data_IF_769378548981
#
_entry.id   IF_769378548981
#
_cell.length_a   1.000
_cell.length_b   1.000
_cell.length_c   1.000
_cell.angle_alpha   90.00
_cell.angle_beta   90.00
_cell.angle_gamma   90.00
#
_symmetry.space_group_name_H-M   'P 1'
#
loop_
_entity.id
_entity.type
_entity.pdbx_description
1 polymer ?
#
# COMPACT_ATOMS: atom_id res chain seq x y z
N UNK A 1 -4.99 15.80 -24.50
CA UNK A 1 -3.72 15.84 -23.84
C UNK A 1 -4.52 16.43 -22.07
N UNK A 2 -4.33 15.19 -21.19
CA UNK A 2 -4.95 16.04 -19.75
C UNK A 2 -4.58 14.87 -19.20
N UNK A 3 -3.18 14.78 -18.84
CA UNK A 3 -2.37 14.47 -17.15
C UNK A 3 -3.08 14.90 -15.95
N UNK A 4 -3.71 13.75 -15.46
CA UNK A 4 -4.40 13.91 -13.79
C UNK A 4 -3.62 12.92 -13.61
N UNK A 5 -2.13 13.27 -12.98
CA UNK A 5 -1.15 12.34 -12.08
C UNK A 5 -2.04 12.48 -10.96
N UNK A 6 -2.87 12.27 -9.99
CA UNK A 6 -3.95 12.68 -8.81
C UNK A 6 -3.26 12.01 -7.66
N UNK A 7 -2.80 13.28 -6.80
CA UNK A 7 -2.46 12.85 -5.23
C UNK A 7 -3.35 12.53 -5.28
N UNK A 8 -3.56 11.22 -4.47
CA UNK A 8 -3.98 10.27 -3.79
C UNK A 8 -4.03 10.43 -2.17
N UNK A 9 -4.68 11.37 -1.76
CA UNK A 9 -4.67 11.43 -0.05
C UNK A 9 -5.92 10.56 0.04
N UNK A 10 -5.51 10.22 1.50
CA UNK A 10 -6.25 8.48 1.98
C UNK A 10 -7.85 9.24 2.19
N UNK A 11 -7.89 10.31 2.46
CA UNK A 11 -9.45 10.78 2.09
C UNK A 11 -10.13 10.98 0.90
N UNK A 12 -9.40 10.31 0.16
CA UNK A 12 -10.25 10.11 -1.24
C UNK A 12 -11.15 8.44 -1.62
N UNK A 13 -10.90 8.00 -0.37
CA UNK A 13 -11.92 6.76 -0.07
C UNK A 13 -13.25 6.80 0.21
N UNK A 14 -13.13 8.25 0.90
CA UNK A 14 -14.38 8.67 1.58
C UNK A 14 -15.39 9.50 -0.04
N UNK A 15 -15.81 8.47 -0.82
CA UNK A 15 -16.43 8.90 -1.73
C UNK A 15 -18.33 9.37 -1.51
N UNK A 16 -18.62 10.83 -1.55
CA UNK A 16 -19.54 11.36 -1.51
C UNK A 16 -20.77 10.76 -1.00
N UNK A 17 -21.43 10.35 -0.50
CA UNK A 17 -22.91 10.17 -0.06
C UNK A 17 -23.35 10.46 1.33
N UNK A 18 -24.55 11.46 1.68
CA UNK A 18 -24.76 11.42 2.65
C UNK A 18 -25.66 10.38 3.09
N UNK A 19 -25.38 10.18 4.12
CA UNK A 19 -26.34 9.24 5.35
C UNK A 19 -25.79 8.88 6.84
N UNK A 20 -26.28 9.38 7.63
CA UNK A 20 -25.21 8.93 9.07
C UNK A 20 -25.07 7.59 9.44
N UNK A 21 -23.95 7.22 9.84
CA UNK A 21 -23.21 5.84 10.52
C UNK A 21 -22.21 4.90 9.69
N UNK A 22 -21.27 5.88 9.60
CA UNK A 22 -19.83 5.56 9.70
C UNK A 22 -18.67 6.01 9.81
N UNK A 23 -19.08 7.87 10.29
CA UNK A 23 -18.30 8.78 10.30
C UNK A 23 -17.47 8.71 11.66
N UNK A 24 -16.54 8.45 11.59
CA UNK A 24 -15.42 8.44 12.32
C UNK A 24 -13.68 8.15 11.48
N UNK A 25 -12.95 9.41 10.95
CA UNK A 25 -11.85 9.77 11.02
C UNK A 25 -10.82 8.18 11.72
N UNK A 26 -10.32 7.70 11.46
CA UNK A 26 -8.69 6.36 11.81
C UNK A 26 -8.04 7.56 12.58
N UNK A 27 -8.08 9.09 12.38
CA UNK A 27 -7.13 9.80 13.45
C UNK A 27 -7.89 10.79 13.55
N UNK A 28 -8.14 10.42 15.01
CA UNK A 28 -9.51 11.21 16.13
C UNK A 28 -9.06 11.96 16.51
N UNK A 29 -8.19 13.12 16.35
CA UNK A 29 -7.37 13.68 17.17
C UNK A 29 -6.81 15.53 16.32
N UNK A 30 -7.24 16.29 16.49
CA UNK A 30 -6.83 17.63 16.27
C UNK A 30 -5.53 18.07 16.41
N UNK A 31 -4.78 17.10 17.25
CA UNK A 31 -3.32 16.89 17.27
C UNK A 31 -2.85 16.34 16.57
N UNK A 32 -2.75 15.61 15.38
CA UNK A 32 -2.67 14.47 15.00
C UNK A 32 -1.97 15.40 13.77
N UNK A 33 -0.65 15.27 13.78
CA UNK A 33 0.47 15.58 13.17
C UNK A 33 -0.10 14.91 12.18
N UNK A 34 0.40 15.58 10.35
CA UNK A 34 0.20 14.27 9.73
C UNK A 34 1.01 13.25 9.43
N UNK A 35 0.71 12.25 9.18
CA UNK A 35 1.47 10.71 9.28
C UNK A 35 3.27 11.34 8.36
N UNK A 36 4.35 10.82 9.25
CA UNK A 36 5.25 11.45 8.56
C UNK A 36 5.73 10.77 7.47
N UNK A 37 4.79 9.39 6.69
CA UNK A 37 4.70 8.92 5.52
C UNK A 37 3.42 9.00 4.82
N UNK A 38 3.23 9.34 3.32
CA UNK A 38 2.41 9.09 2.47
C UNK A 38 2.49 7.63 1.46
N UNK A 39 1.51 7.25 1.39
CA UNK A 39 1.42 6.12 0.15
C UNK A 39 0.73 6.60 -1.48
N UNK A 40 1.42 6.07 -1.73
CA UNK A 40 0.35 5.74 -3.48
C UNK A 40 1.01 4.38 -4.44
N UNK A 41 0.23 4.01 -5.09
CA UNK A 41 0.20 2.92 -6.01
C UNK A 41 0.68 3.56 -7.50
N UNK A 42 1.39 2.26 -7.84
CA UNK A 42 2.18 2.36 -9.03
C UNK A 42 0.88 2.83 -10.28
N UNK A 43 0.03 2.44 -10.42
CA UNK A 43 -1.36 2.53 -11.33
C UNK A 43 -2.45 1.87 -10.55
N UNK A 44 -3.80 2.57 -11.29
CA UNK A 44 -4.80 2.42 -10.61
C UNK A 44 -5.29 0.81 -11.21
N UNK A 45 -4.71 -0.12 -11.77
CA UNK A 45 -4.48 -1.51 -12.01
C UNK A 45 -4.09 -2.24 -10.28
N UNK A 46 -2.91 -1.14 -9.72
CA UNK A 46 -2.74 -2.37 -8.78
C UNK A 46 -3.79 -1.64 -7.22
N UNK A 47 -4.50 -0.51 -7.13
CA UNK A 47 -5.11 -0.30 -5.96
C UNK A 47 -6.03 -1.04 -6.67
N UNK A 48 -7.07 -1.00 -7.77
CA UNK A 48 -8.29 -2.06 -7.98
C UNK A 48 -7.46 -3.68 -7.25
N UNK A 49 -6.28 -4.46 -7.58
CA UNK A 49 -5.99 -4.79 -7.28
C UNK A 49 -5.85 -5.61 -5.71
N UNK A 50 -5.45 -4.70 -5.01
CA UNK A 50 -5.96 -4.68 -3.33
C UNK A 50 -6.99 -3.91 -2.96
N UNK A 51 -8.22 -3.39 -4.00
CA UNK A 51 -9.91 -3.29 -3.35
C UNK A 51 -10.44 -5.11 -3.36
N UNK A 52 -9.75 -5.66 -4.51
CA UNK A 52 -10.73 -6.79 -4.61
C UNK A 52 -10.17 -7.68 -3.77
N UNK A 53 -8.90 -7.65 -2.96
CA UNK A 53 -8.57 -8.73 -2.17
C UNK A 53 -9.75 -8.86 -0.87
N UNK A 54 -9.42 -10.06 0.14
CA UNK A 54 -10.81 -11.00 0.72
C UNK A 54 -11.15 -9.35 1.79
N UNK A 55 -12.00 -9.58 2.38
CA UNK A 55 -11.89 -8.78 3.32
C UNK A 55 -11.29 -8.76 4.46
N UNK A 56 -10.92 -9.73 5.34
CA UNK A 56 -10.01 -10.35 6.46
C UNK A 56 -8.74 -9.87 5.72
N UNK A 57 -8.20 -9.71 4.47
CA UNK A 57 -6.81 -9.57 4.30
C UNK A 57 -6.88 -8.29 3.74
N UNK A 58 -7.49 -7.82 3.27
CA UNK A 58 -7.64 -6.02 3.16
C UNK A 58 -7.94 -5.20 4.59
N UNK A 59 -8.32 -5.68 5.65
CA UNK A 59 -8.70 -5.05 6.92
C UNK A 59 -7.02 -5.49 7.45
N UNK A 60 -6.17 -6.65 7.50
CA UNK A 60 -4.82 -6.48 8.07
C UNK A 60 -3.78 -5.49 7.12
N UNK A 61 -3.83 -5.44 6.01
CA UNK A 61 -3.47 -4.36 4.92
C UNK A 61 -2.98 -3.13 5.47
N UNK A 62 -4.70 -2.70 5.46
CA UNK A 62 -5.14 -1.44 6.02
C UNK A 62 -4.53 -1.24 7.68
N UNK A 63 -4.15 -2.23 8.40
CA UNK A 63 -3.48 -1.83 9.75
C UNK A 63 -2.57 -1.69 9.56
N UNK A 64 -1.58 -2.65 8.69
CA UNK A 64 -0.29 -2.65 8.63
C UNK A 64 0.41 -1.26 7.57
N UNK A 65 -1.03 -0.46 6.97
CA UNK A 65 -0.49 0.99 6.12
C UNK A 65 -0.83 1.74 7.73
N UNK A 66 -1.71 1.79 8.20
CA UNK A 66 -1.55 2.62 8.93
C UNK A 66 0.07 2.69 10.16
N UNK A 67 0.08 1.64 10.80
CA UNK A 67 1.32 1.19 10.92
C UNK A 67 2.79 2.29 10.71
N UNK A 68 2.98 1.56 9.03
CA UNK A 68 3.61 1.90 8.58
C UNK A 68 3.47 3.78 7.77
N UNK A 69 2.70 4.22 8.15
CA UNK A 69 2.16 5.79 8.10
C UNK A 69 2.57 6.43 9.05
N UNK A 70 3.20 5.80 10.38
CA UNK A 70 3.54 6.46 11.48
C UNK A 70 4.64 6.17 11.64
N UNK A 71 5.44 4.98 11.98
CA UNK A 71 6.73 4.25 12.27
C UNK A 71 7.38 4.28 11.07
N UNK A 72 6.82 3.97 9.67
CA UNK A 72 7.84 4.00 8.51
C UNK A 72 7.57 2.79 7.95
N UNK A 73 8.13 2.44 6.70
CA UNK A 73 8.02 1.25 5.87
C UNK A 73 8.81 -0.01 6.79
N UNK A 74 9.69 -0.19 7.05
CA UNK A 74 10.00 -1.20 7.58
C UNK A 74 9.99 -1.32 8.94
N UNK A 75 8.66 -2.29 9.20
CA UNK A 75 8.00 -2.66 10.23
C UNK A 75 8.38 -4.37 10.93
N UNK A 76 9.76 -4.54 10.22
CA UNK A 76 10.25 -5.99 10.36
C UNK A 76 8.87 -7.11 10.06
N UNK A 77 9.67 -8.46 10.46
CA UNK A 77 8.37 -9.80 10.40
C UNK A 77 7.62 -9.29 11.84
N UNK A 78 6.17 -9.67 11.68
CA UNK A 78 5.74 -10.23 10.86
C UNK A 78 5.23 -9.35 9.42
N UNK A 79 4.75 -8.39 9.43
CA UNK A 79 4.52 -7.83 8.65
C UNK A 79 5.12 -7.13 7.33
N UNK A 80 5.93 -6.75 7.87
CA UNK A 80 7.28 -6.57 6.29
C UNK A 80 8.37 -7.41 6.04
N UNK A 81 8.99 -7.23 4.80
CA UNK A 81 10.09 -7.93 4.96
C UNK A 81 11.09 -7.51 3.48
N UNK A 82 12.22 -6.98 4.23
CA UNK A 82 13.62 -6.63 3.00
C UNK A 82 13.47 -7.42 1.71
N UNK A 83 13.15 -7.37 0.85
CA UNK A 83 13.35 -8.31 -0.46
C UNK A 83 14.82 -8.21 -1.48
N UNK A 84 15.71 -7.00 -0.91
CA UNK A 84 16.79 -6.69 -1.14
C UNK A 84 16.64 -5.52 -2.14
N UNK A 85 17.82 -4.81 -2.65
CA UNK A 85 18.08 -3.87 -3.38
C UNK A 85 16.76 -2.34 -3.70
N UNK A 86 16.29 -2.34 -2.27
CA UNK A 86 14.84 -1.34 -1.98
C UNK A 86 13.78 -1.58 -2.44
N UNK A 87 13.69 -3.00 -2.87
CA UNK A 87 12.49 -3.68 -2.45
C UNK A 87 11.74 -4.64 -1.18
N UNK A 88 10.34 -3.87 -1.14
CA UNK A 88 10.11 -4.57 0.29
C UNK A 88 8.62 -5.39 -0.21
N UNK A 89 8.24 -6.13 0.88
CA UNK A 89 7.11 -6.80 0.65
C UNK A 89 6.18 -6.48 2.10
N UNK A 90 4.81 -5.96 1.95
CA UNK A 90 3.62 -6.17 3.11
C UNK A 90 3.05 -7.57 3.53
N UNK A 91 3.28 -8.40 4.30
CA UNK A 91 2.85 -9.57 4.57
C UNK A 91 1.24 -9.50 5.45
N UNK A 92 0.54 -9.24 4.52
CA UNK A 92 -1.09 -9.40 4.57
C UNK A 92 -1.80 -10.53 5.02
N UNK A 93 -2.03 -10.79 6.22
CA UNK A 93 -2.81 -11.81 6.90
C UNK A 93 -4.67 -11.88 7.11
N UNK A 94 -5.12 -12.62 6.18
CA UNK A 94 -6.40 -12.91 6.75
C UNK A 94 -7.33 -13.96 7.13
N UNK A 95 -8.14 -14.58 7.26
CA UNK A 95 -8.71 -15.78 7.80
C UNK A 95 -8.88 -16.65 6.70
N UNK A 96 -9.47 -16.01 5.37
CA UNK A 96 -9.39 -15.98 3.33
C UNK A 96 -8.00 -16.65 3.16
N UNK A 97 -7.09 -16.09 3.32
CA UNK A 97 -5.88 -16.06 3.05
C UNK A 97 -4.64 -15.34 3.40
N UNK A 98 -3.76 -15.08 2.74
CA UNK A 98 -2.57 -14.29 1.97
C UNK A 98 -2.28 -13.20 1.19
N UNK A 99 -2.68 -11.94 1.54
CA UNK A 99 -2.03 -10.81 0.54
C UNK A 99 -0.44 -10.59 0.50
N UNK A 100 -0.09 -10.19 -0.35
CA UNK A 100 1.35 -9.94 -0.43
C UNK A 100 1.32 -8.32 -1.54
N UNK A 101 1.59 -7.33 -1.27
CA UNK A 101 2.51 -5.91 -1.49
C UNK A 101 3.58 -6.04 -1.44
N UNK A 102 4.41 -5.57 -2.73
CA UNK A 102 5.55 -5.33 -3.22
C UNK A 102 5.81 -3.62 -3.08
N UNK A 103 6.22 -3.33 -2.81
CA UNK A 103 6.84 -1.83 -2.31
C UNK A 103 8.36 -1.23 -2.30
N UNK A 104 8.72 0.04 -2.51
CA UNK A 104 9.85 0.44 -2.31
C UNK A 104 9.19 1.85 -1.77
N UNK A 105 10.19 2.51 -1.21
CA UNK A 105 10.18 4.25 -0.86
C UNK A 105 10.53 5.43 -2.10
N UNK A 106 10.49 6.39 -2.20
CA UNK A 106 11.04 7.54 -2.66
C UNK A 106 11.23 8.37 -1.89
N UNK A 107 12.03 9.45 -2.49
CA UNK A 107 12.38 10.64 -1.81
C UNK A 107 11.34 11.11 -0.92
N UNK A 108 11.18 12.25 -0.15
CA UNK A 108 10.38 12.54 0.67
C UNK A 108 9.36 11.75 1.28
N UNK A 109 9.90 10.76 2.22
CA UNK A 109 8.54 9.58 2.97
C UNK A 109 7.71 9.34 2.38
N UNK A 110 8.01 8.76 0.94
CA UNK A 110 6.41 8.25 0.19
C UNK A 110 6.61 6.82 -0.14
N UNK A 111 5.96 5.72 0.40
CA UNK A 111 5.54 4.34 -0.06
C UNK A 111 4.97 4.63 -1.36
N UNK A 112 5.19 3.72 -2.41
CA UNK A 112 5.32 3.36 -3.36
C UNK A 112 4.37 1.66 -3.83
N UNK A 113 2.93 1.47 -3.77
CA UNK A 113 3.25 -0.11 -3.91
C UNK A 113 3.12 -0.34 -5.03
N UNK A 114 3.95 -1.06 -5.82
CA UNK A 114 4.15 -1.71 -6.97
C UNK A 114 3.77 -2.96 -7.51
N UNK A 115 2.76 -3.48 -6.88
CA UNK A 115 2.52 -4.58 -7.38
C UNK A 115 1.41 -5.59 -6.06
N UNK A 116 0.57 -6.37 -6.58
CA UNK A 116 -0.25 -6.87 -5.38
C UNK A 116 -0.89 -7.95 -5.68
N UNK A 117 -1.01 -9.40 -4.87
CA UNK A 117 -1.97 -10.71 -5.10
C UNK A 117 -1.92 -11.39 -4.26
N UNK A 118 -3.22 -12.18 -4.48
CA UNK A 118 -3.39 -12.80 -3.28
C UNK A 118 -2.78 -14.03 -3.57
N UNK A 119 -2.03 -14.81 -2.28
CA UNK A 119 -1.25 -15.74 -2.52
C UNK A 119 -1.83 -17.25 -2.42
N UNK A 120 -1.78 -18.32 -3.23
CA UNK A 120 -2.55 -19.39 -2.80
C UNK A 120 -1.37 -21.01 -2.45
N UNK A 121 -0.18 -20.04 -2.43
CA UNK A 121 1.23 -20.82 -1.96
C UNK A 121 2.19 -20.34 -1.33
N UNK A 122 3.01 -20.39 -0.83
CA UNK A 122 3.90 -20.10 0.57
C UNK A 122 5.35 -19.18 -0.08
N UNK A 123 5.36 -19.22 -1.62
CA UNK A 123 6.39 -18.82 -1.98
C UNK A 123 6.32 -18.27 -2.83
N UNK A 124 7.16 -16.20 -2.93
CA UNK A 124 6.56 -15.30 -3.79
C UNK A 124 6.99 -15.52 -5.46
N UNK A 125 6.52 -16.00 -6.36
CA UNK A 125 6.38 -16.19 -7.64
C UNK A 125 8.02 -15.64 -8.49
N UNK A 126 8.82 -16.48 -8.99
CA UNK A 126 9.85 -15.32 -9.78
C UNK A 126 9.43 -14.21 -10.09
N UNK A 127 8.58 -14.63 -10.86
CA UNK A 127 7.67 -13.88 -12.16
C UNK A 127 7.25 -11.98 -11.43
N UNK A 128 6.29 -12.49 -10.41
CA UNK A 128 5.77 -11.14 -9.35
C UNK A 128 7.05 -10.46 -9.31
N UNK A 129 8.12 -10.93 -8.73
CA UNK A 129 9.40 -10.31 -8.25
C UNK A 129 9.82 -9.77 -9.56
N UNK A 130 10.06 -9.62 -10.63
CA UNK A 130 10.37 -9.26 -11.93
C UNK A 130 9.57 -8.15 -12.38
N UNK A 131 8.20 -8.36 -12.09
CA UNK A 131 6.95 -7.36 -12.37
C UNK A 131 7.18 -5.86 -11.63
N UNK A 132 7.78 -6.56 -9.99
CA UNK A 132 7.77 -5.19 -9.07
C UNK A 132 9.24 -4.40 -8.98
N UNK A 133 9.87 -5.13 -9.69
CA UNK A 133 11.49 -4.40 -9.87
C UNK A 133 11.49 -4.04 -11.22
N UNK A 134 11.33 -4.05 -11.92
CA UNK A 134 10.79 -3.20 -13.89
C UNK A 134 10.00 -2.18 -13.03
N UNK A 135 9.11 -1.90 -12.02
CA UNK A 135 8.46 -1.02 -11.78
C UNK A 135 9.32 -0.21 -11.09
N UNK A 136 10.06 -0.88 -9.86
CA UNK A 136 10.42 0.07 -9.10
C UNK A 136 11.58 0.69 -9.87
N UNK A 137 12.32 0.22 -11.04
CA UNK A 137 13.43 0.83 -11.72
C UNK A 137 12.98 2.47 -12.51
N UNK A 138 11.42 2.15 -12.79
CA UNK A 138 10.61 3.54 -13.52
C UNK A 138 10.36 4.39 -12.91
N UNK A 139 9.64 3.60 -11.37
CA UNK A 139 9.28 4.99 -10.21
C UNK A 139 10.87 5.88 -10.10
N UNK A 140 12.23 4.94 -10.01
CA UNK A 140 13.26 5.80 -9.36
C UNK A 140 13.98 6.32 -10.44
N UNK A 141 13.43 6.36 -11.60
CA UNK A 141 14.17 6.62 -12.97
C UNK A 141 13.39 8.59 -12.94
N UNK A 142 12.03 7.97 -13.24
CA UNK A 142 10.89 9.45 -13.93
C UNK A 142 10.03 9.81 -12.36
N UNK A 143 10.39 9.13 -11.35
CA UNK A 143 9.29 10.14 -10.13
C UNK A 143 7.89 9.32 -10.26
N UNK A 144 6.71 9.11 -9.31
CA UNK A 144 5.93 8.75 -9.60
C UNK A 144 4.60 9.01 -10.35
#
# INVERSE_FOLDING_TARGET
>A
MVQVYGEFRISRWLGDSTSATLDKPIFNNKNDIMPPWSFSYYSARVERGVAGWPSSVRADYLRILDMMARYGPNLGLPHTRAMGGGLFEIRAKGREGIGRALFCTVVGKRIVILHCFIKKTEQTPKQELGVAMARQKEVLKHGP
#
